data_IF_682417182401
#
_entry.id   IF_682417182401
#
_cell.length_a   1.000
_cell.length_b   1.000
_cell.length_c   1.000
_cell.angle_alpha   90.00
_cell.angle_beta   90.00
_cell.angle_gamma   90.00
#
_symmetry.space_group_name_H-M   'P 1'
#
loop_
_entity.id
_entity.type
_entity.pdbx_description
1 polymer ?
#
# COMPACT_ATOMS: atom_id res chain seq x y z
N UNK A 1 -30.04 -2.52 -4.64
CA UNK A 1 -28.62 -2.68 -4.32
C UNK A 1 -28.80 -3.11 -2.63
N UNK A 2 -27.83 -3.89 -2.29
CA UNK A 2 -27.59 -4.42 -0.95
C UNK A 2 -27.13 -3.45 0.05
N UNK A 3 -27.90 -2.96 0.67
CA UNK A 3 -27.52 -1.80 1.56
C UNK A 3 -27.50 -2.57 3.07
N UNK A 4 -25.97 -2.63 3.29
CA UNK A 4 -25.28 -3.13 4.27
C UNK A 4 -25.47 -2.20 5.45
N UNK A 5 -26.29 -2.66 6.67
CA UNK A 5 -26.17 -1.69 8.60
C UNK A 5 -25.22 -0.67 8.23
N UNK A 6 -25.31 0.19 8.75
CA UNK A 6 -24.09 1.15 8.67
C UNK A 6 -23.07 0.42 9.82
N UNK A 7 -23.73 0.29 10.94
CA UNK A 7 -22.86 -0.15 12.10
C UNK A 7 -22.24 -1.47 11.70
N UNK A 8 -22.14 -2.31 10.61
CA UNK A 8 -21.70 -3.46 9.83
C UNK A 8 -20.63 -2.85 9.19
N UNK A 9 -21.28 -1.55 8.22
CA UNK A 9 -20.49 -0.38 7.53
C UNK A 9 -19.10 -0.14 8.06
N UNK A 10 -19.13 0.38 9.15
CA UNK A 10 -17.80 0.90 9.96
C UNK A 10 -17.13 -0.21 10.44
N UNK A 11 -18.26 -1.18 11.07
CA UNK A 11 -17.28 -2.32 11.62
C UNK A 11 -16.07 -2.76 10.72
N UNK A 12 -16.33 -2.85 8.67
CA UNK A 12 -15.45 -3.30 8.02
C UNK A 12 -14.12 -2.17 7.27
N UNK A 13 -15.43 -0.95 7.55
CA UNK A 13 -14.21 0.51 6.98
C UNK A 13 -13.33 1.05 7.91
N UNK A 14 -13.72 0.68 9.37
CA UNK A 14 -12.69 1.54 10.30
C UNK A 14 -11.64 0.32 10.42
N UNK A 15 -11.53 -0.99 10.85
CA UNK A 15 -10.56 -1.75 10.80
C UNK A 15 -9.72 -1.53 9.56
N UNK A 16 -10.16 -1.70 8.53
CA UNK A 16 -9.18 -1.35 7.14
C UNK A 16 -8.69 -0.48 7.02
N UNK A 17 -8.88 0.59 6.95
CA UNK A 17 -8.56 2.36 7.41
C UNK A 17 -7.33 2.38 8.35
N UNK A 18 -7.35 1.75 9.86
CA UNK A 18 -6.31 1.82 10.49
C UNK A 18 -5.55 0.52 10.00
N UNK A 19 -6.02 -0.27 9.68
CA UNK A 19 -4.98 -1.31 9.29
C UNK A 19 -3.93 -0.77 8.08
N UNK A 20 -4.43 -0.21 7.13
CA UNK A 20 -3.62 0.58 5.84
C UNK A 20 -2.72 1.55 6.68
N UNK A 21 -3.34 2.43 7.71
CA UNK A 21 -2.45 3.65 7.56
C UNK A 21 -1.38 3.11 9.13
N UNK A 22 -1.63 1.68 9.62
CA UNK A 22 -0.34 1.59 10.53
C UNK A 22 0.48 0.36 9.26
N UNK A 23 -0.12 -0.10 8.40
CA UNK A 23 0.76 -0.79 7.72
C UNK A 23 2.00 -0.20 6.91
N UNK A 24 0.96 1.19 6.38
CA UNK A 24 2.08 1.89 5.44
C UNK A 24 2.74 2.59 6.77
N UNK A 25 2.81 3.19 7.61
CA UNK A 25 4.02 3.73 8.29
C UNK A 25 5.13 2.89 8.75
N UNK A 26 4.84 1.28 9.32
CA UNK A 26 5.49 0.44 9.33
C UNK A 26 6.35 -0.30 7.95
N UNK A 27 5.82 0.13 7.00
CA UNK A 27 6.74 -0.53 6.03
C UNK A 27 7.45 0.63 5.66
N UNK A 28 6.99 1.80 5.19
CA UNK A 28 8.15 2.99 5.42
C UNK A 28 9.11 2.95 6.34
N UNK A 29 8.58 3.08 7.74
CA UNK A 29 9.82 3.08 8.62
C UNK A 29 10.41 1.64 8.87
N UNK A 30 10.40 0.59 8.79
CA UNK A 30 10.98 -1.04 8.61
C UNK A 30 11.81 -1.58 7.85
N UNK A 31 10.65 -1.03 6.49
CA UNK A 31 11.27 -2.07 5.24
C UNK A 31 11.92 -1.14 4.07
N UNK A 32 11.19 -0.21 3.56
CA UNK A 32 11.88 0.89 3.03
C UNK A 32 13.54 1.60 3.82
N UNK A 33 13.26 1.42 4.54
CA UNK A 33 14.29 2.19 5.49
C UNK A 33 15.39 1.42 5.82
N UNK A 34 15.32 -0.20 5.71
CA UNK A 34 16.25 -1.10 5.47
C UNK A 34 16.83 -1.62 4.19
N UNK A 35 15.83 -1.41 3.45
CA UNK A 35 16.40 -1.60 1.66
C UNK A 35 17.01 -0.81 1.17
N UNK A 36 16.45 0.52 1.52
CA UNK A 36 17.30 2.07 0.85
C UNK A 36 18.44 1.81 1.82
N UNK A 37 18.79 1.83 3.02
CA UNK A 37 20.21 1.63 3.70
C UNK A 37 21.05 0.56 2.77
N UNK A 38 20.41 -1.08 2.72
CA UNK A 38 21.20 -1.71 1.92
C UNK A 38 21.59 -1.57 0.50
N UNK A 39 20.85 -0.76 -0.25
CA UNK A 39 21.00 -0.02 -1.85
C UNK A 39 22.54 0.63 -1.77
N UNK A 40 22.33 1.68 -0.23
CA UNK A 40 23.39 2.53 -0.18
C UNK A 40 24.15 2.11 -0.02
N UNK A 41 24.79 0.87 0.69
CA UNK A 41 25.79 -0.47 1.04
C UNK A 41 26.28 -0.23 -0.54
N UNK A 42 25.76 -0.42 -1.31
CA UNK A 42 25.97 -0.84 -2.49
C UNK A 42 26.28 0.40 -3.73
N UNK A 43 26.37 1.60 -3.33
CA UNK A 43 26.39 2.72 -3.72
C UNK A 43 25.15 3.10 -4.64
N UNK A 44 24.30 1.59 -4.74
CA UNK A 44 23.19 1.94 -5.13
C UNK A 44 22.23 3.13 -4.51
N UNK A 45 21.67 4.74 -4.93
CA UNK A 45 20.82 5.21 -4.39
C UNK A 45 19.17 5.39 -4.77
N UNK A 46 18.50 5.70 -3.57
CA UNK A 46 17.06 5.70 -4.19
C UNK A 46 16.88 7.14 -5.25
N UNK A 47 15.56 6.79 -5.84
CA UNK A 47 15.04 7.70 -7.02
C UNK A 47 15.08 8.51 -6.38
N UNK A 48 15.78 9.85 -7.24
CA UNK A 48 15.68 10.96 -6.71
C UNK A 48 15.02 12.32 -6.98
N UNK A 49 13.79 11.30 -8.03
CA UNK A 49 12.19 12.22 -8.63
C UNK A 49 11.10 12.02 -7.12
N UNK A 50 11.43 11.41 -6.52
CA UNK A 50 10.58 10.84 -5.88
C UNK A 50 10.75 11.94 -4.47
N UNK A 51 11.85 13.07 -4.33
CA UNK A 51 12.28 13.85 -2.88
C UNK A 51 10.83 14.15 -2.16
N UNK A 52 11.03 12.54 -1.60
CA UNK A 52 9.98 12.31 -0.35
C UNK A 52 8.60 12.48 0.19
N UNK A 53 8.00 12.62 -2.07
CA UNK A 53 6.50 12.91 -1.70
C UNK A 53 5.84 11.31 -1.24
N UNK A 54 6.80 10.50 -1.52
CA UNK A 54 6.33 9.04 -0.66
C UNK A 54 5.11 8.09 -1.85
N UNK A 55 5.41 8.63 -3.26
CA UNK A 55 5.24 7.49 -4.87
C UNK A 55 6.39 6.42 -4.72
N UNK A 56 7.07 6.41 -4.48
CA UNK A 56 8.34 5.33 -4.08
C UNK A 56 7.57 4.49 -3.24
N UNK A 57 6.87 4.33 -2.25
CA UNK A 57 6.50 3.23 -1.24
C UNK A 57 6.04 2.53 -2.08
N UNK A 58 4.65 3.15 -2.94
CA UNK A 58 3.49 2.09 -3.41
C UNK A 58 4.91 1.71 -4.80
N UNK A 59 5.66 1.86 -5.11
CA UNK A 59 6.14 0.89 -6.46
C UNK A 59 7.54 0.10 -5.71
N UNK A 60 7.52 0.49 -4.50
CA UNK A 60 8.87 -0.78 -3.32
C UNK A 60 7.58 -1.90 -3.30
N UNK A 61 6.37 -1.43 -2.98
CA UNK A 61 5.35 -2.28 -2.73
C UNK A 61 5.06 -3.38 -3.44
N UNK A 62 5.12 -2.78 -4.68
CA UNK A 62 4.60 -3.29 -6.01
C UNK A 62 5.86 -4.79 -6.20
N UNK A 63 7.04 -3.84 -6.47
CA UNK A 63 8.31 -4.79 -6.31
C UNK A 63 8.27 -6.08 -5.98
N UNK A 64 8.19 -6.06 -4.21
CA UNK A 64 8.22 -6.85 -3.49
C UNK A 64 7.16 -8.08 -3.59
N UNK A 65 5.91 -7.39 -4.17
CA UNK A 65 4.73 -8.49 -3.88
C UNK A 65 4.80 -9.06 -5.34
N UNK A 66 5.40 -8.82 -6.36
CA UNK A 66 5.84 -9.09 -7.68
C UNK A 66 6.43 -10.27 -7.77
N UNK A 67 7.69 -10.02 -6.60
CA UNK A 67 8.73 -11.14 -6.26
C UNK A 67 9.59 -11.43 -7.90
N UNK A 68 9.29 -10.72 -8.60
CA UNK A 68 10.33 -10.74 -9.98
C UNK A 68 10.38 -9.51 -10.50
N UNK A 69 11.78 -8.66 -10.75
CA UNK A 69 12.07 -7.80 -11.72
C UNK A 69 10.81 -7.86 -12.80
N UNK A 70 10.68 -6.40 -13.14
CA UNK A 70 9.97 -5.73 -14.33
C UNK A 70 10.95 -5.29 -15.13
N UNK A 71 10.99 -5.60 -16.69
CA UNK A 71 11.89 -5.07 -17.89
C UNK A 71 11.94 -3.57 -17.79
N UNK A 72 10.93 -2.78 -17.90
CA UNK A 72 10.83 -1.35 -17.66
C UNK A 72 10.50 -0.99 -16.42
N UNK A 73 11.17 -0.52 -15.41
CA UNK A 73 11.08 0.47 -13.95
C UNK A 73 11.65 1.29 -13.94
N UNK A 74 11.38 2.68 -13.39
CA UNK A 74 12.09 3.75 -13.22
C UNK A 74 13.03 3.70 -12.00
N UNK A 75 12.68 2.55 -11.18
CA UNK A 75 13.71 1.95 -10.13
C UNK A 75 14.46 0.20 -10.50
N UNK A 76 15.50 0.38 -9.26
CA UNK A 76 16.05 -0.56 -9.42
C UNK A 76 15.27 -2.01 -8.84
N UNK A 77 14.59 -2.70 -9.66
CA UNK A 77 14.31 -3.73 -8.90
C UNK A 77 14.67 -4.45 -8.64
N UNK A 78 15.76 -5.17 -8.81
CA UNK A 78 16.77 -6.26 -8.70
C UNK A 78 17.40 -6.16 -7.19
N UNK A 79 17.60 -5.21 -7.30
CA UNK A 79 18.42 -4.29 -5.42
C UNK A 79 17.13 -4.22 -4.97
N UNK A 80 16.06 -4.06 -4.67
CA UNK A 80 14.98 -4.05 -4.04
C UNK A 80 14.99 -5.47 -3.68
N UNK A 81 14.28 -6.31 -4.37
CA UNK A 81 14.43 -7.83 -4.09
C UNK A 81 15.21 -8.15 -3.41
N UNK A 82 17.17 -8.15 -3.79
CA UNK A 82 18.04 -8.78 -3.34
C UNK A 82 18.28 -8.39 -1.98
N UNK A 83 17.44 -7.32 -1.05
CA UNK A 83 17.09 -6.99 0.01
C UNK A 83 15.57 -7.13 1.02
N UNK A 84 15.15 -7.78 0.05
CA UNK A 84 13.61 -7.84 0.64
C UNK A 84 13.46 -8.55 1.55
N UNK A 85 13.39 -8.72 2.89
CA UNK A 85 13.11 -9.74 3.60
C UNK A 85 11.38 -10.42 3.58
N UNK A 86 11.09 -11.42 4.23
CA UNK A 86 10.00 -11.87 4.08
C UNK A 86 9.20 -11.05 4.94
N UNK A 87 9.01 -10.60 5.94
CA UNK A 87 8.71 -9.44 6.67
C UNK A 87 8.20 -8.11 6.00
N UNK A 88 9.07 -7.73 4.88
CA UNK A 88 8.85 -7.03 3.59
C UNK A 88 7.47 -7.16 2.61
N UNK A 89 7.55 -8.45 2.40
CA UNK A 89 6.13 -8.72 1.29
C UNK A 89 5.03 -8.97 2.13
N UNK A 90 4.93 -9.47 3.72
CA UNK A 90 3.69 -9.33 4.57
C UNK A 90 3.25 -8.06 4.49
N UNK A 91 3.83 -7.05 5.06
CA UNK A 91 3.92 -5.80 5.23
C UNK A 91 3.55 -5.10 3.76
N UNK A 92 3.55 -5.25 2.43
CA UNK A 92 3.64 -4.64 1.42
C UNK A 92 2.28 -5.47 1.49
N UNK A 93 1.62 -6.74 1.29
CA UNK A 93 0.99 -7.43 0.88
C UNK A 93 -0.64 -6.58 2.17
N UNK A 94 -0.28 -6.52 3.06
CA UNK A 94 -0.98 -5.99 4.44
C UNK A 94 -1.72 -4.67 3.78
N UNK A 95 -0.48 -3.53 3.39
CA UNK A 95 -0.58 -1.95 2.79
C UNK A 95 -1.40 -2.62 1.76
N UNK A 96 -0.98 -3.20 1.14
CA UNK A 96 -2.04 -3.02 -0.67
C UNK A 96 -3.43 -3.71 -0.27
N UNK A 97 -3.53 -4.48 0.66
CA UNK A 97 -4.91 -5.45 0.74
C UNK A 97 -6.24 -4.40 1.43
N UNK A 98 -5.16 -3.94 2.52
CA UNK A 98 -6.11 -3.09 3.33
C UNK A 98 -6.86 -1.72 2.89
N UNK A 99 -5.63 -0.80 1.90
CA UNK A 99 -6.13 -0.16 0.99
C UNK A 99 -7.01 -0.31 0.08
N UNK A 100 -7.04 -1.87 -0.95
CA UNK A 100 -7.87 -1.84 -1.89
C UNK A 100 -9.31 -2.30 -1.03
N UNK A 101 -9.43 -2.85 -0.02
CA UNK A 101 -10.51 -3.29 0.64
C UNK A 101 -11.24 -1.88 1.27
N UNK A 102 -10.53 -0.56 1.79
CA UNK A 102 -11.11 0.34 1.97
C UNK A 102 -11.34 1.23 0.77
N UNK A 103 -11.05 1.01 0.00
CA UNK A 103 -11.41 2.13 -1.71
C UNK A 103 -12.63 1.26 -1.88
N UNK A 104 -12.61 -0.23 -1.89
CA UNK A 104 -14.02 -0.43 -2.27
C UNK A 104 -15.10 -0.57 -1.22
N UNK A 105 -14.58 -0.50 -0.24
CA UNK A 105 -15.53 0.41 0.99
C UNK A 105 -16.30 1.65 0.94
N UNK A 106 -15.04 2.59 0.80
CA UNK A 106 -15.56 4.37 0.31
C UNK A 106 -16.12 4.56 -0.93
N UNK A 107 -15.90 3.83 -1.98
CA UNK A 107 -16.74 3.89 -3.30
C UNK A 107 -18.19 3.16 -3.41
N UNK A 108 -18.42 2.03 -2.38
CA UNK A 108 -19.34 1.42 -2.08
C UNK A 108 -20.35 2.60 -1.24
N UNK A 109 -19.78 3.16 -0.12
CA UNK A 109 -20.55 4.24 0.55
C UNK A 109 -21.17 5.43 0.28
N UNK A 110 -19.97 5.23 -0.76
CA UNK A 110 -20.37 7.35 -1.65
C UNK A 110 -21.86 6.64 -2.40
N UNK A 111 -21.72 5.46 -3.37
CA UNK A 111 -22.96 4.63 -4.13
C UNK A 111 -24.36 4.79 -2.97
N UNK A 112 -24.13 4.42 -1.27
CA UNK A 112 -25.01 3.84 -1.05
C UNK A 112 -25.95 5.26 -0.42
N UNK A 113 -24.73 6.05 0.25
CA UNK A 113 -25.61 7.16 0.13
C UNK A 113 -26.35 7.90 -0.67
N UNK A 114 -25.78 8.06 -2.16
CA UNK A 114 -26.09 8.99 -3.03
C UNK A 114 -27.86 8.53 -3.62
N UNK A 115 -27.78 7.22 -3.73
CA UNK A 115 -29.25 6.04 -3.33
C UNK A 115 -30.04 6.39 -2.30
N UNK A 116 -29.52 6.51 -1.04
CA UNK A 116 -30.28 6.80 0.11
C UNK A 116 -30.93 8.13 -0.02
N UNK A 117 -29.88 9.43 -0.56
CA UNK A 117 -30.48 10.72 -0.88
C UNK A 117 -31.90 10.50 -1.70
N UNK A 118 -31.62 9.78 -2.82
CA UNK A 118 -32.56 10.14 -4.18
C UNK A 118 -33.70 9.09 -3.82
N UNK A 119 -33.82 8.29 -2.54
CA UNK A 119 -35.26 7.59 -2.58
C UNK A 119 -36.14 8.47 -2.01
N UNK A 120 -35.69 9.28 -1.02
CA UNK A 120 -36.53 10.35 -0.45
C UNK A 120 -36.83 11.58 -0.68
#
# INVERSE_FOLDING_TARGET
MLIIPENFYWLLAGPSIVTFLISALCFTRISMKHIEKKMREEGIHEPLWDKGLGIRINMYAIVIRRQKPAKATIINDEAILRHARPIDLVLARVMHYSFTIAMILSVYGYFAYDFGERAY
#
